data_IF_685607666946
#
_entry.id   IF_685607666946
#
_cell.length_a   1.000
_cell.length_b   1.000
_cell.length_c   1.000
_cell.angle_alpha   90.00
_cell.angle_beta   90.00
_cell.angle_gamma   90.00
#
_symmetry.space_group_name_H-M   'P 1'
#
loop_
_entity.id
_entity.type
_entity.pdbx_description
1 polymer ?
#
# COMPACT_ATOMS: atom_id res chain seq x y z
N UNK A 1 31.26 40.63 27.54
CA UNK A 1 30.37 40.12 28.63
C UNK A 1 28.74 40.53 28.16
N UNK A 2 28.32 38.85 27.63
CA UNK A 2 27.07 38.86 28.40
C UNK A 2 25.96 39.46 29.23
N UNK A 3 24.59 39.43 29.01
CA UNK A 3 24.19 38.44 28.94
C UNK A 3 22.87 38.49 28.13
N UNK A 4 22.17 36.85 27.76
CA UNK A 4 21.31 36.40 27.14
C UNK A 4 20.23 35.98 27.54
N UNK A 5 19.26 36.75 27.42
CA UNK A 5 17.88 35.83 28.40
C UNK A 5 16.69 36.11 27.48
N UNK A 6 16.28 36.08 26.31
CA UNK A 6 14.52 35.36 26.00
C UNK A 6 13.94 34.13 26.00
N UNK A 7 13.75 33.45 27.49
CA UNK A 7 12.75 32.87 27.29
C UNK A 7 11.30 33.87 27.07
N UNK A 8 10.20 33.61 26.27
CA UNK A 8 9.28 32.37 26.12
C UNK A 8 8.19 32.60 26.24
N UNK A 9 7.44 32.68 24.86
CA UNK A 9 6.11 33.12 25.57
C UNK A 9 5.64 31.43 24.27
N UNK A 10 4.79 30.57 25.06
CA UNK A 10 4.63 29.61 24.22
C UNK A 10 2.57 29.85 24.67
N UNK A 11 2.35 30.62 23.54
CA UNK A 11 1.18 30.89 23.50
C UNK A 11 0.23 29.85 22.70
N UNK A 12 0.10 28.54 22.72
CA UNK A 12 -0.94 27.83 22.31
C UNK A 12 -2.58 28.42 22.07
N UNK A 13 -3.34 29.53 21.00
CA UNK A 13 -4.65 29.01 20.82
C UNK A 13 -4.29 30.46 19.97
N UNK A 14 -3.76 29.69 18.36
CA UNK A 14 -4.40 30.37 17.32
C UNK A 14 -5.53 29.32 16.23
N UNK A 15 -6.60 29.79 16.98
CA UNK A 15 -7.77 29.08 16.19
C UNK A 15 -7.08 29.18 14.59
N UNK A 16 -7.17 28.07 14.01
CA UNK A 16 -7.03 27.94 12.66
C UNK A 16 -8.22 28.18 11.94
N UNK A 17 -8.52 29.59 11.36
CA UNK A 17 -9.51 29.75 10.69
C UNK A 17 -8.91 29.24 9.19
N UNK A 18 -9.80 28.66 7.93
CA UNK A 18 -9.02 28.19 6.99
C UNK A 18 -7.98 28.14 6.30
N UNK A 19 -6.84 28.08 6.22
CA UNK A 19 -5.95 28.69 5.22
C UNK A 19 -4.04 28.55 5.83
N UNK A 20 -4.29 28.14 7.22
CA UNK A 20 -2.77 27.39 7.07
C UNK A 20 -1.31 27.40 5.89
N UNK A 21 -0.65 27.90 5.96
CA UNK A 21 0.47 27.69 4.33
C UNK A 21 1.64 27.18 5.13
N UNK A 22 1.92 26.93 6.51
CA UNK A 22 2.70 26.21 7.55
C UNK A 22 2.92 24.68 6.46
N UNK A 23 4.45 24.74 5.94
CA UNK A 23 4.68 23.83 5.04
C UNK A 23 4.54 22.30 6.36
N UNK A 24 5.46 22.58 7.64
CA UNK A 24 5.92 21.65 8.24
C UNK A 24 4.47 21.14 9.11
N UNK A 25 3.56 21.77 8.83
CA UNK A 25 2.34 21.06 9.46
C UNK A 25 1.05 20.38 8.94
N UNK A 26 0.57 19.30 9.10
CA UNK A 26 -0.06 18.21 8.28
C UNK A 26 -1.47 18.82 7.75
N UNK A 27 -2.07 20.32 8.32
CA UNK A 27 -3.30 20.45 7.51
C UNK A 27 -2.56 21.25 6.53
N UNK A 28 -1.53 22.23 6.38
CA UNK A 28 -0.93 22.56 5.26
C UNK A 28 -0.51 21.97 4.56
N UNK A 29 0.19 20.71 4.71
CA UNK A 29 0.91 19.88 3.70
C UNK A 29 -0.08 19.33 3.07
N UNK A 30 -1.45 18.80 3.74
CA UNK A 30 -2.47 18.41 2.93
C UNK A 30 -3.81 19.25 2.16
N UNK A 31 -3.55 20.39 2.61
CA UNK A 31 -3.99 21.52 1.68
C UNK A 31 -3.46 22.18 0.54
N UNK A 32 -2.16 22.18 0.45
CA UNK A 32 -0.76 22.23 -0.34
C UNK A 32 -0.78 21.08 -1.35
N UNK A 33 -1.47 19.37 -0.90
CA UNK A 33 -1.00 18.71 -1.93
C UNK A 33 -2.78 18.76 -2.65
N UNK A 34 -3.46 19.36 -2.00
CA UNK A 34 -4.92 19.46 -2.80
C UNK A 34 -4.94 20.36 -3.93
N UNK A 35 -4.42 21.60 -3.14
CA UNK A 35 -4.35 23.01 -4.36
C UNK A 35 -3.46 21.97 -5.59
N UNK A 36 -2.21 21.65 -5.61
CA UNK A 36 -1.60 21.25 -6.27
C UNK A 36 -2.06 20.13 -7.08
N UNK A 37 -2.45 19.50 -6.83
CA UNK A 37 -3.38 17.83 -7.72
C UNK A 37 -4.40 18.72 -8.17
N UNK A 38 -5.09 19.80 -7.80
CA UNK A 38 -6.29 20.39 -7.99
C UNK A 38 -5.92 21.70 -9.03
N UNK A 39 -4.94 22.40 -9.39
CA UNK A 39 -4.31 23.15 -10.19
C UNK A 39 -3.50 21.83 -11.51
N UNK A 40 -3.14 20.77 -11.51
CA UNK A 40 -2.78 19.72 -12.04
C UNK A 40 -3.70 19.48 -13.19
N UNK A 41 -4.77 18.90 -12.41
CA UNK A 41 -6.11 18.73 -13.23
C UNK A 41 -6.70 19.70 -14.06
N UNK A 42 -6.84 21.16 -13.19
CA UNK A 42 -7.37 21.85 -14.16
C UNK A 42 -6.69 21.99 -15.68
N UNK A 43 -5.10 22.02 -15.44
CA UNK A 43 -3.72 22.83 -16.22
C UNK A 43 -3.79 21.00 -17.58
N UNK A 44 -4.22 20.09 -17.27
CA UNK A 44 -4.27 18.88 -17.62
C UNK A 44 -5.60 19.07 -18.52
N UNK A 45 -6.92 19.68 -18.19
CA UNK A 45 -8.20 19.54 -18.94
C UNK A 45 -7.78 20.91 -19.71
N UNK A 46 -7.27 21.86 -20.09
CA UNK A 46 -6.81 23.13 -20.29
C UNK A 46 -6.20 22.21 -21.68
N UNK A 47 -5.10 21.75 -21.27
CA UNK A 47 -4.01 21.05 -22.45
C UNK A 47 -4.91 20.04 -23.21
N UNK A 48 -5.74 19.25 -22.53
CA UNK A 48 -6.85 17.99 -23.22
C UNK A 48 -7.57 19.17 -24.62
N UNK A 49 -8.24 20.77 -23.47
CA UNK A 49 -8.64 21.38 -24.77
C UNK A 49 -8.09 22.23 -26.29
N UNK A 50 -6.60 21.96 -25.83
CA UNK A 50 -5.90 23.05 -27.07
C UNK A 50 -5.56 24.29 -26.21
N UNK A 51 -5.66 24.37 -25.00
CA UNK A 51 -5.91 25.98 -24.72
C UNK A 51 -4.19 25.89 -23.76
N UNK A 52 -4.15 27.33 -23.50
CA UNK A 52 -2.75 27.37 -23.06
C UNK A 52 -1.57 27.05 -23.87
N UNK A 53 -0.98 26.53 -25.08
CA UNK A 53 -0.15 26.61 -25.84
C UNK A 53 0.91 27.34 -26.64
N UNK A 54 1.78 27.67 -26.67
CA UNK A 54 2.47 28.51 -27.23
C UNK A 54 2.43 28.56 -28.42
N UNK A 55 2.43 29.85 -29.33
CA UNK A 55 2.19 30.20 -30.47
C UNK A 55 3.58 29.53 -31.39
N UNK A 56 4.76 29.42 -30.84
CA UNK A 56 5.33 28.76 -31.70
C UNK A 56 5.52 27.80 -31.58
N UNK A 57 5.04 26.52 -30.51
CA UNK A 57 4.68 25.02 -31.13
C UNK A 57 3.33 24.55 -31.60
N UNK A 58 2.22 25.66 -31.80
CA UNK A 58 0.92 25.53 -32.08
C UNK A 58 0.58 25.21 -33.14
N UNK A 59 2.02 25.03 -34.39
CA UNK A 59 2.16 25.03 -35.98
C UNK A 59 2.12 23.76 -35.72
N UNK A 60 2.61 22.99 -35.18
CA UNK A 60 3.71 21.64 -35.46
C UNK A 60 2.67 20.26 -34.44
N UNK A 61 1.84 19.47 -34.73
CA UNK A 61 1.31 18.23 -33.79
C UNK A 61 2.52 18.04 -33.40
N UNK A 62 3.56 17.29 -33.50
CA UNK A 62 4.35 16.67 -32.73
C UNK A 62 5.14 18.07 -31.92
N UNK A 63 5.72 18.82 -32.22
CA UNK A 63 5.98 19.55 -31.36
C UNK A 63 5.47 20.28 -30.06
N UNK A 64 3.70 20.10 -30.59
CA UNK A 64 2.81 20.71 -29.21
C UNK A 64 2.87 19.04 -28.53
N UNK A 65 2.74 18.10 -29.24
CA UNK A 65 2.66 16.86 -28.05
C UNK A 65 3.80 16.92 -27.25
N UNK A 66 5.22 17.16 -27.47
CA UNK A 66 6.41 16.89 -26.79
C UNK A 66 6.14 17.76 -25.66
N UNK A 67 5.55 19.66 -26.34
CA UNK A 67 5.96 20.08 -25.21
C UNK A 67 4.57 19.85 -23.86
N UNK A 68 3.52 19.66 -24.04
CA UNK A 68 2.45 19.64 -23.39
C UNK A 68 3.17 18.15 -22.87
N UNK A 69 3.91 16.99 -23.18
CA UNK A 69 4.16 16.24 -22.04
C UNK A 69 5.00 16.21 -21.25
N UNK A 70 6.23 17.26 -21.56
CA UNK A 70 7.03 17.75 -20.61
C UNK A 70 6.50 18.50 -19.63
N UNK A 71 5.63 19.45 -20.06
CA UNK A 71 4.76 20.48 -19.39
C UNK A 71 3.78 19.57 -18.01
N UNK A 72 3.11 18.62 -18.47
CA UNK A 72 2.54 17.76 -17.75
C UNK A 72 3.28 16.92 -16.71
N UNK A 73 4.43 16.52 -17.34
CA UNK A 73 5.71 15.65 -16.82
C UNK A 73 5.99 16.41 -15.39
N UNK A 74 6.61 17.64 -15.34
CA UNK A 74 7.50 18.95 -14.55
C UNK A 74 6.02 18.67 -13.18
N UNK A 75 5.55 18.99 -13.59
CA UNK A 75 3.91 19.28 -13.11
C UNK A 75 3.58 17.92 -12.37
N UNK A 76 3.61 16.81 -12.68
CA UNK A 76 3.40 16.00 -11.95
C UNK A 76 3.93 15.66 -11.16
N UNK A 77 5.61 15.60 -10.77
CA UNK A 77 6.33 15.50 -10.14
C UNK A 77 6.64 16.22 -9.12
N UNK A 78 6.21 17.82 -9.13
CA UNK A 78 5.99 18.61 -8.59
C UNK A 78 5.04 17.98 -7.68
N UNK A 79 3.94 17.19 -8.25
CA UNK A 79 2.44 16.98 -7.27
C UNK A 79 2.43 15.57 -6.65
N UNK A 80 3.62 14.97 -7.13
CA UNK A 80 3.65 14.28 -6.53
C UNK A 80 4.93 14.09 -5.37
N UNK A 81 5.98 15.18 -5.44
CA UNK A 81 6.79 15.56 -4.61
C UNK A 81 5.99 16.06 -3.48
N UNK A 82 5.04 17.05 -3.37
CA UNK A 82 4.03 17.47 -1.99
C UNK A 82 3.46 16.39 -1.84
N UNK A 83 2.97 14.95 -2.97
CA UNK A 83 2.35 14.07 -1.94
C UNK A 83 3.27 13.36 -1.05
N UNK A 84 4.00 12.87 -1.30
CA UNK A 84 5.46 12.33 -0.62
C UNK A 84 5.77 13.20 0.62
N UNK A 85 5.81 14.56 0.78
CA UNK A 85 5.92 14.97 1.80
C UNK A 85 4.91 14.84 2.60
N UNK A 86 3.34 15.08 2.02
CA UNK A 86 1.85 15.08 2.85
C UNK A 86 2.30 13.46 3.93
N UNK A 87 2.56 12.52 2.97
CA UNK A 87 2.38 11.37 3.44
C UNK A 87 3.55 10.58 4.55
N UNK A 88 4.59 11.34 4.34
CA UNK A 88 5.83 11.74 5.59
C UNK A 88 5.13 12.30 6.36
N UNK A 89 4.62 13.16 6.58
CA UNK A 89 4.39 13.94 7.61
C UNK A 89 2.58 13.29 8.23
N UNK A 90 2.13 12.81 7.44
CA UNK A 90 1.00 11.67 8.39
C UNK A 90 1.47 10.58 8.93
N UNK A 91 2.75 10.02 8.50
CA UNK A 91 3.24 8.39 8.40
C UNK A 91 3.84 9.00 10.30
N UNK A 92 4.28 10.08 10.05
CA UNK A 92 5.02 10.57 11.41
C UNK A 92 4.29 10.80 12.93
N UNK A 93 2.77 11.29 12.09
CA UNK A 93 1.67 11.19 13.29
C UNK A 93 0.92 10.13 13.37
N UNK A 94 0.77 9.02 12.71
CA UNK A 94 0.65 7.81 12.78
C UNK A 94 0.36 7.50 14.00
N UNK A 95 1.94 7.18 14.57
CA UNK A 95 1.93 6.79 16.09
C UNK A 95 1.08 7.38 17.32
N UNK A 96 0.82 8.31 17.13
CA UNK A 96 0.20 8.92 18.31
C UNK A 96 -1.33 8.92 17.65
N UNK A 97 -2.04 8.45 16.91
CA UNK A 97 -3.13 7.89 16.99
C UNK A 97 -3.09 6.29 16.99
N UNK A 98 -2.16 5.45 16.95
CA UNK A 98 -1.98 4.29 16.76
C UNK A 98 -1.89 4.09 18.80
N UNK A 99 -1.04 5.10 19.56
CA UNK A 99 -1.08 5.35 20.43
C UNK A 99 -2.22 5.62 21.45
N UNK A 100 -2.83 6.29 21.11
CA UNK A 100 -4.56 6.58 21.36
C UNK A 100 -5.59 5.78 20.93
N UNK A 101 -5.53 4.75 19.88
CA UNK A 101 -6.08 3.96 19.73
C UNK A 101 -6.40 2.65 20.86
N UNK A 102 -4.77 2.23 20.54
CA UNK A 102 -4.22 1.59 21.52
C UNK A 102 -4.63 1.64 23.15
N UNK A 103 -4.34 2.91 23.69
CA UNK A 103 -4.70 2.78 25.47
C UNK A 103 -6.72 3.64 25.53
N UNK A 104 -7.28 4.38 24.26
CA UNK A 104 -8.57 3.83 24.13
C UNK A 104 -9.18 2.40 23.94
N UNK A 105 -8.56 1.70 23.69
CA UNK A 105 -8.92 -0.03 23.84
C UNK A 105 -8.85 -0.44 24.71
N UNK A 106 -7.61 -0.18 25.66
CA UNK A 106 -7.37 -0.29 27.21
C UNK A 106 -8.51 0.16 28.24
N UNK A 107 -9.03 1.36 27.17
CA UNK A 107 -9.96 2.11 28.68
C UNK A 107 -11.07 1.54 28.41
N UNK A 108 -11.74 1.32 27.29
CA UNK A 108 -12.75 0.53 26.84
C UNK A 108 -13.05 -0.77 27.63
N UNK A 109 -11.92 -1.63 27.86
CA UNK A 109 -11.87 -2.53 28.24
C UNK A 109 -12.05 -2.83 29.87
N UNK A 110 -11.48 -1.53 30.28
CA UNK A 110 -12.01 -1.01 31.99
C UNK A 110 -13.20 -0.59 32.14
N UNK A 111 -13.73 0.11 31.34
CA UNK A 111 -15.37 0.20 31.40
C UNK A 111 -15.90 -1.01 31.06
N UNK A 112 -15.59 -1.71 30.18
CA UNK A 112 -16.79 -2.90 30.06
C UNK A 112 -16.57 -3.93 31.04
N UNK A 113 -15.29 -4.31 32.12
CA UNK A 113 -14.61 -4.76 33.03
C UNK A 113 -15.94 -4.38 34.10
N UNK A 114 -15.44 -3.05 34.38
CA UNK A 114 -15.95 -1.98 35.29
C UNK A 114 -17.52 -2.43 35.24
N UNK A 115 -18.31 -2.28 34.37
CA UNK A 115 -19.64 -2.16 33.72
C UNK A 115 -20.52 -3.76 34.40
N UNK A 116 -19.13 -5.03 33.71
CA UNK A 116 -19.92 -6.05 34.13
C UNK A 116 -19.42 -6.79 35.50
N UNK A 117 -18.79 -5.77 36.11
CA UNK A 117 -18.41 -6.23 37.38
C UNK A 117 -19.65 -6.13 38.34
N UNK A 118 -20.35 -5.08 38.30
CA UNK A 118 -21.76 -4.27 38.96
C UNK A 118 -22.68 -5.78 39.02
N UNK A 119 -23.07 -6.60 40.06
CA UNK A 119 -23.63 -7.34 40.46
C UNK A 119 -22.44 -9.04 40.64
N UNK A 120 -21.82 -8.86 39.76
CA UNK A 120 -20.77 -10.20 39.56
C UNK A 120 -19.35 -10.14 40.25
N UNK A 121 -19.43 -8.92 40.95
CA UNK A 121 -17.87 -8.59 41.34
C UNK A 121 -17.16 -8.20 40.79
N UNK A 122 -15.37 -7.91 41.25
CA UNK A 122 -14.28 -7.76 40.83
C UNK A 122 -13.51 -9.22 41.33
N UNK A 123 -12.82 -9.82 39.73
CA UNK A 123 -12.18 -10.71 40.22
C UNK A 123 -11.28 -10.83 39.72
N UNK A 124 -9.77 -11.92 40.09
CA UNK A 124 -8.56 -11.78 40.06
C UNK A 124 -8.43 -12.03 38.40
N UNK A 125 -9.29 -12.74 37.48
CA UNK A 125 -9.36 -12.86 36.21
C UNK A 125 -9.51 -11.14 35.22
N UNK A 126 -10.03 -10.26 36.10
CA UNK A 126 -10.10 -9.09 35.18
C UNK A 126 -8.67 -8.42 35.46
N UNK A 127 -8.26 -8.16 36.79
CA UNK A 127 -7.29 -7.70 37.28
C UNK A 127 -6.14 -7.93 36.45
N UNK A 128 -5.74 -9.31 36.17
CA UNK A 128 -4.90 -10.29 35.12
C UNK A 128 -5.17 -9.38 33.96
N UNK A 129 -6.55 -9.87 33.12
CA UNK A 129 -6.95 -9.00 31.68
C UNK A 129 -6.41 -7.32 31.58
N UNK A 130 -6.80 -6.92 32.91
CA UNK A 130 -5.93 -5.44 32.85
C UNK A 130 -4.32 -5.90 32.35
N UNK A 131 -3.74 -5.95 33.48
CA UNK A 131 -2.60 -6.35 33.55
C UNK A 131 -1.68 -6.71 32.69
N UNK A 132 -2.20 -7.72 31.56
CA UNK A 132 -2.01 -7.79 30.32
C UNK A 132 -2.46 -6.91 29.09
N UNK A 133 -3.37 -6.42 29.20
CA UNK A 133 -3.74 -5.76 28.52
C UNK A 133 -2.56 -4.07 28.61
N UNK A 134 -2.11 -3.99 29.92
CA UNK A 134 -1.12 -2.43 30.08
C UNK A 134 -0.12 -3.17 29.46
N UNK A 135 0.16 -4.31 29.69
CA UNK A 135 1.99 -4.88 28.92
C UNK A 135 1.84 -5.03 27.78
N UNK A 136 1.06 -5.13 27.25
CA UNK A 136 0.63 -4.94 25.51
C UNK A 136 0.72 -3.69 24.80
N UNK A 137 -0.02 -2.95 25.57
CA UNK A 137 -0.43 -1.70 25.52
C UNK A 137 1.23 -0.71 25.59
N UNK A 138 2.25 -0.97 26.64
CA UNK A 138 3.04 -0.41 27.17
C UNK A 138 4.21 -0.80 25.81
N UNK A 139 3.96 -2.11 25.10
CA UNK A 139 5.00 -2.70 24.29
C UNK A 139 4.93 -2.16 22.81
N UNK A 140 3.65 -1.80 22.43
CA UNK A 140 2.89 -1.01 21.53
C UNK A 140 3.41 0.07 21.52
N UNK A 141 3.55 1.08 22.48
CA UNK A 141 3.88 2.37 22.39
C UNK A 141 5.36 2.46 22.39
N UNK A 142 6.13 1.66 22.98
CA UNK A 142 7.43 1.34 22.75
C UNK A 142 7.72 0.95 21.41
N UNK A 143 7.27 0.30 21.19
CA UNK A 143 7.36 0.19 18.93
C UNK A 143 7.07 1.29 18.35
N UNK A 144 5.75 1.26 18.50
CA UNK A 144 5.63 3.12 17.82
C UNK A 144 6.21 3.86 18.01
N UNK A 145 6.91 3.95 19.66
CA UNK A 145 8.06 5.30 19.86
C UNK A 145 9.63 4.89 18.98
N UNK A 146 9.90 3.63 19.27
CA UNK A 146 11.31 3.26 18.41
C UNK A 146 10.92 3.11 16.58
N UNK A 147 9.71 3.19 16.20
CA UNK A 147 9.37 3.00 14.91
C UNK A 147 9.00 4.19 14.38
N UNK A 148 8.83 5.30 14.87
CA UNK A 148 8.20 6.45 14.72
C UNK A 148 8.12 6.85 13.04
N UNK A 149 9.80 6.84 12.62
CA UNK A 149 10.12 7.51 11.19
C UNK A 149 9.61 6.27 9.97
N UNK A 150 9.16 5.20 10.40
CA UNK A 150 8.27 3.91 9.67
C UNK A 150 6.76 3.67 9.67
N UNK A 151 6.42 4.48 10.55
CA UNK A 151 4.88 4.50 10.93
C UNK A 151 4.34 3.86 12.14
N UNK A 152 5.47 3.30 13.53
CA UNK A 152 5.51 3.01 14.66
C UNK A 152 5.12 1.58 14.51
N UNK A 153 4.24 1.30 15.34
CA UNK A 153 4.07 -0.16 15.23
C UNK A 153 3.25 -0.97 14.08
N UNK A 154 2.66 -0.42 13.09
CA UNK A 154 2.60 -0.44 11.86
C UNK A 154 3.95 -0.96 10.79
N UNK A 155 5.08 -0.20 11.06
CA UNK A 155 6.11 -0.79 10.36
C UNK A 155 6.66 -2.23 10.00
N UNK A 156 6.07 -3.36 11.20
CA UNK A 156 6.02 -4.65 10.51
C UNK A 156 5.01 -5.21 9.79
N UNK A 157 4.30 -4.42 9.07
CA UNK A 157 2.85 -4.71 8.46
C UNK A 157 3.34 -4.20 7.24
N UNK A 158 3.90 -2.90 7.07
CA UNK A 158 3.84 -2.16 5.84
C UNK A 158 4.89 -3.19 4.96
N UNK A 159 4.24 -3.41 3.92
CA UNK A 159 5.25 -3.96 2.26
C UNK A 159 6.67 -3.04 2.14
N UNK A 160 7.17 -3.64 1.50
CA UNK A 160 8.11 -3.03 0.48
C UNK A 160 8.24 -1.91 -0.35
N UNK A 161 6.68 -2.00 -0.70
CA UNK A 161 5.83 -1.15 -1.91
C UNK A 161 5.53 0.12 -0.93
N UNK A 162 5.69 0.01 0.41
CA UNK A 162 4.79 0.85 1.16
C UNK A 162 3.18 1.05 1.33
N UNK A 163 3.12 -0.14 1.39
CA UNK A 163 1.85 -0.89 1.39
C UNK A 163 1.15 -1.33 2.72
N UNK A 164 -0.10 -1.66 3.09
CA UNK A 164 -0.68 -2.54 3.98
C UNK A 164 -0.22 -3.88 3.54
N UNK A 165 0.34 -4.87 4.10
CA UNK A 165 0.29 -6.43 3.69
C UNK A 165 -1.02 -7.12 4.31
N UNK A 166 -1.76 -7.31 3.68
CA UNK A 166 -2.92 -8.30 4.31
C UNK A 166 -2.41 -9.59 4.95
N UNK A 167 -1.49 -10.41 4.69
CA UNK A 167 -0.97 -11.57 5.22
C UNK A 167 0.24 -11.14 6.32
N UNK A 168 0.42 -9.50 6.63
CA UNK A 168 1.62 -9.62 7.57
C UNK A 168 0.79 -9.27 8.29
N UNK A 169 -0.49 -8.28 8.30
CA UNK A 169 -1.57 -8.13 9.07
C UNK A 169 -2.31 -9.00 9.84
N UNK A 170 -3.22 -9.70 9.07
CA UNK A 170 -3.58 -11.17 9.82
C UNK A 170 -2.59 -11.87 11.04
N UNK A 171 -1.78 -12.08 10.33
CA UNK A 171 -0.21 -12.77 11.00
C UNK A 171 -0.39 -12.07 11.97
N UNK A 172 0.18 -10.68 12.08
CA UNK A 172 0.36 -9.74 13.33
C UNK A 172 -0.80 -9.72 14.28
N UNK A 173 -2.24 -9.59 14.07
CA UNK A 173 -3.43 -9.65 14.70
C UNK A 173 -3.45 -11.10 15.50
N UNK A 174 -3.25 -12.46 15.26
CA UNK A 174 -2.95 -12.94 15.59
C UNK A 174 -2.05 -13.48 16.46
N UNK A 175 -0.67 -13.15 15.96
CA UNK A 175 0.65 -13.02 17.15
C UNK A 175 0.31 -12.37 18.98
N UNK A 176 -0.78 -11.09 17.91
CA UNK A 176 -0.65 -10.04 19.10
C UNK A 176 -1.73 -10.35 19.94
N UNK A 177 -3.21 -11.31 19.64
CA UNK A 177 -4.17 -12.04 20.16
C UNK A 177 -3.53 -13.22 21.20
N UNK A 178 -2.90 -13.94 20.52
CA UNK A 178 -2.24 -15.00 21.25
C UNK A 178 -1.09 -14.49 22.89
N UNK A 179 -0.19 -13.68 21.97
CA UNK A 179 0.48 -13.00 23.12
C UNK A 179 -0.36 -12.27 24.45
N UNK A 180 -1.19 -11.91 24.11
CA UNK A 180 -2.48 -11.13 25.12
C UNK A 180 -2.98 -12.28 25.65
N UNK A 181 -3.39 -13.66 25.32
CA UNK A 181 -3.51 -14.89 25.63
C UNK A 181 -2.71 -15.41 27.06
N UNK A 182 -1.48 -15.39 26.36
CA UNK A 182 -0.45 -16.07 27.06
C UNK A 182 -0.15 -15.22 28.27
N UNK A 183 0.00 -13.86 28.07
CA UNK A 183 0.15 -12.64 29.09
C UNK A 183 -1.02 -12.48 30.10
N UNK A 184 -2.20 -12.60 29.88
CA UNK A 184 -3.32 -13.19 30.87
C UNK A 184 -3.27 -13.93 31.60
N UNK A 185 -2.98 -15.27 31.47
CA UNK A 185 -3.01 -17.18 32.28
C UNK A 185 -1.52 -16.46 32.90
N UNK A 186 -0.34 -16.35 32.27
CA UNK A 186 0.91 -15.52 33.16
C UNK A 186 0.79 -14.74 34.39
N UNK A 187 -0.05 -13.71 34.29
CA UNK A 187 -0.45 -12.89 35.30
C UNK A 187 -1.42 -13.62 36.29
N UNK A 188 -2.52 -14.37 35.70
CA UNK A 188 -3.25 -15.03 36.48
C UNK A 188 -2.14 -16.46 37.63
N UNK A 189 -1.28 -16.96 36.66
CA UNK A 189 -0.45 -17.90 37.06
C UNK A 189 0.27 -16.94 38.35
N UNK A 190 0.80 -15.57 38.22
CA UNK A 190 1.33 -15.05 39.34
C UNK A 190 0.57 -14.73 40.74
N UNK A 191 -0.69 -14.55 39.96
CA UNK A 191 -1.55 -14.18 41.04
C UNK A 191 -2.06 -15.03 42.12
N UNK A 192 -1.88 -16.46 41.99
CA UNK A 192 -2.62 -17.58 41.98
C UNK A 192 -1.64 -18.10 43.58
N UNK A 193 -2.50 -18.42 44.72
CA UNK A 193 -2.14 -18.35 45.75
C UNK A 193 -2.24 -20.04 46.35
N UNK A 194 -3.33 -20.12 45.20
CA UNK A 194 -3.91 -22.15 45.78
C UNK A 194 -3.28 -23.15 44.79
N UNK A 195 -2.37 -24.12 45.58
CA UNK A 195 -2.17 -25.12 44.28
C UNK A 195 -2.84 -25.68 43.32
N UNK A 196 -4.42 -25.72 43.96
CA UNK A 196 -5.04 -26.22 42.81
C UNK A 196 -5.67 -25.81 41.82
N UNK A 197 -5.51 -24.30 42.29
CA UNK A 197 -5.60 -23.11 40.90
C UNK A 197 -4.63 -23.15 39.73
N UNK A 198 -3.14 -23.45 40.57
CA UNK A 198 -2.05 -22.94 39.85
C UNK A 198 -2.12 -24.49 38.87
N UNK A 199 -2.52 -25.84 39.65
CA UNK A 199 -2.45 -26.50 38.61
C UNK A 199 -3.49 -26.81 37.27
N UNK A 200 -4.50 -26.14 37.69
CA UNK A 200 -5.80 -25.93 36.53
C UNK A 200 -5.04 -24.88 35.71
N UNK A 201 -4.47 -24.38 36.12
CA UNK A 201 -3.97 -22.75 34.93
C UNK A 201 -2.63 -23.35 33.87
N UNK A 202 -2.29 -24.03 34.55
CA UNK A 202 -1.25 -25.59 34.10
C UNK A 202 -1.77 -26.08 33.10
N UNK A 203 -2.62 -26.88 33.54
CA UNK A 203 -3.10 -27.73 32.38
C UNK A 203 -4.32 -26.87 31.88
N UNK A 204 -4.64 -25.62 31.65
CA UNK A 204 -5.00 -24.61 30.83
C UNK A 204 -4.45 -24.39 29.49
N UNK A 205 -2.97 -23.95 30.07
CA UNK A 205 -2.06 -24.27 28.73
C UNK A 205 -1.48 -25.26 28.07
N UNK A 206 -2.24 -26.15 28.50
CA UNK A 206 -2.20 -27.99 28.14
C UNK A 206 -2.35 -27.95 26.18
N UNK A 207 -1.40 -28.26 25.71
CA UNK A 207 -1.30 -28.02 23.80
C UNK A 207 -2.30 -28.77 23.50
N UNK A 208 -3.35 -29.81 23.84
CA UNK A 208 -4.10 -30.43 23.03
C UNK A 208 -5.21 -29.71 23.23
N UNK A 209 -5.78 -27.91 24.35
CA UNK A 209 -6.82 -27.73 24.16
C UNK A 209 -6.62 -26.43 23.39
N UNK A 210 -5.11 -25.70 22.91
CA UNK A 210 -4.66 -25.08 22.64
C UNK A 210 -4.32 -25.27 20.85
N UNK A 211 -4.08 -26.69 20.37
CA UNK A 211 -4.05 -27.02 19.02
C UNK A 211 -4.47 -26.29 17.89
N UNK A 212 -6.00 -25.97 18.15
CA UNK A 212 -6.67 -25.42 16.95
C UNK A 212 -6.26 -23.67 17.26
N UNK A 213 -5.95 -23.01 17.83
CA UNK A 213 -5.34 -21.65 17.46
C UNK A 213 -3.59 -21.86 17.22
N UNK A 214 -2.96 -22.81 17.79
CA UNK A 214 -1.64 -22.61 17.47
C UNK A 214 -1.74 -22.96 16.25
N UNK A 215 -2.45 -23.88 15.73
CA UNK A 215 -2.49 -24.33 14.31
C UNK A 215 -3.06 -23.30 13.29
N UNK A 216 -3.70 -22.20 13.77
CA UNK A 216 -3.60 -21.32 12.79
C UNK A 216 -2.97 -20.44 12.73
N UNK A 217 -2.53 -20.11 14.23
CA UNK A 217 -1.07 -19.16 14.31
C UNK A 217 0.17 -19.52 13.17
N UNK A 218 0.16 -21.14 13.28
CA UNK A 218 1.49 -21.19 12.91
C UNK A 218 0.92 -21.14 11.08
N UNK A 219 -0.16 -21.70 10.90
CA UNK A 219 -0.79 -21.58 9.23
C UNK A 219 -0.68 -19.83 9.08
N UNK A 220 -1.12 -19.07 9.39
CA UNK A 220 -1.15 -17.36 9.27
C UNK A 220 0.29 -16.90 9.00
N UNK A 221 1.07 -17.35 9.89
CA UNK A 221 2.76 -16.58 9.66
C UNK A 221 3.63 -17.51 8.92
N UNK A 222 3.10 -18.49 8.96
CA UNK A 222 3.57 -19.64 7.45
C UNK A 222 3.24 -18.78 6.32
N UNK A 223 1.96 -18.31 5.72
CA UNK A 223 0.91 -18.01 4.73
C UNK A 223 2.08 -16.35 4.30
N UNK A 224 2.27 -15.37 5.34
CA UNK A 224 2.93 -14.22 5.53
C UNK A 224 4.07 -14.66 4.95
N UNK A 225 4.96 -15.57 5.69
CA UNK A 225 6.62 -15.62 4.80
C UNK A 225 6.45 -16.09 3.30
N UNK A 226 5.13 -17.35 3.48
CA UNK A 226 5.79 -17.92 2.12
C UNK A 226 5.11 -16.41 0.82
N UNK A 227 4.47 -16.09 1.32
CA UNK A 227 4.07 -14.80 0.26
C UNK A 227 4.52 -13.73 0.12
N UNK A 228 5.31 -12.87 0.95
CA UNK A 228 6.68 -12.20 0.89
C UNK A 228 7.78 -12.86 -0.22
N UNK A 229 7.97 -14.47 0.18
CA UNK A 229 8.60 -14.88 -1.10
C UNK A 229 8.22 -15.16 -1.88
N UNK A 230 7.35 -15.75 -2.52
CA UNK A 230 6.18 -15.62 -3.65
C UNK A 230 6.12 -14.09 -4.35
N UNK A 231 6.37 -13.38 -3.72
CA UNK A 231 6.28 -12.12 -4.55
C UNK A 231 7.49 -11.59 -4.84
N UNK A 232 8.58 -11.84 -3.63
CA UNK A 232 9.65 -11.39 -3.86
C UNK A 232 10.86 -11.64 -5.26
N UNK A 233 10.30 -13.21 -5.26
CA UNK A 233 10.68 -14.29 -6.81
C UNK A 233 10.09 -13.87 -7.66
N UNK A 234 8.77 -14.02 -7.53
CA UNK A 234 8.25 -12.91 -8.79
C UNK A 234 8.58 -11.50 -9.35
N UNK A 235 8.77 -10.77 -8.31
CA UNK A 235 9.23 -9.32 -8.96
C UNK A 235 10.95 -9.43 -9.63
N UNK A 236 11.81 -10.13 -8.82
CA UNK A 236 12.76 -10.65 -9.29
C UNK A 236 12.74 -11.47 -10.63
N UNK A 237 11.96 -12.17 -10.70
CA UNK A 237 11.72 -12.76 -12.04
C UNK A 237 11.07 -12.06 -13.07
N UNK A 238 10.69 -10.84 -12.71
CA UNK A 238 10.39 -9.74 -13.96
C UNK A 238 8.79 -10.50 -14.32
N UNK A 239 7.68 -11.26 -13.47
CA UNK A 239 7.13 -11.44 -13.69
C UNK A 239 5.36 -11.41 -12.92
N UNK A 240 5.77 -10.14 -12.23
CA UNK A 240 5.29 -9.39 -10.94
C UNK A 240 5.98 -7.57 -10.97
N UNK A 241 4.90 -7.00 -11.56
CA UNK A 241 5.41 -5.12 -11.51
C UNK A 241 4.76 -5.03 -10.14
N UNK A 242 5.55 -4.05 -9.41
CA UNK A 242 5.62 -3.15 -8.35
C UNK A 242 5.62 -1.82 -8.34
N UNK A 243 4.74 -1.32 -8.14
CA UNK A 243 5.10 0.23 -8.30
C UNK A 243 5.14 0.74 -6.79
N UNK A 244 6.22 1.57 -5.96
CA UNK A 244 5.99 1.78 -4.64
C UNK A 244 4.96 2.89 -4.65
N UNK A 245 4.43 2.92 -3.44
CA UNK A 245 2.93 3.78 -2.65
C UNK A 245 3.35 5.02 -2.25
N UNK A 246 3.09 5.98 -2.54
CA UNK A 246 3.47 7.39 -1.92
C UNK A 246 3.02 7.62 -0.18
N UNK A 247 2.17 6.55 0.31
CA UNK A 247 1.56 6.15 1.70
C UNK A 247 0.82 5.30 1.62
N UNK A 248 0.94 4.51 2.92
CA UNK A 248 -0.06 3.09 3.16
C UNK A 248 -1.27 3.79 3.27
N UNK A 249 -2.31 2.74 3.72
CA UNK A 249 -3.97 3.30 3.25
C UNK A 249 -4.86 2.02 3.96
N UNK A 250 -5.46 2.05 4.96
CA UNK A 250 -6.50 1.11 5.64
C UNK A 250 -6.75 0.10 4.28
N UNK A 251 -7.26 1.18 3.30
CA UNK A 251 -7.70 -0.07 2.13
C UNK A 251 -7.18 -0.94 1.58
N UNK A 252 -5.72 -0.95 1.71
CA UNK A 252 -4.92 -2.03 0.95
C UNK A 252 -4.64 -3.02 1.44
N UNK A 253 -5.48 -3.59 3.00
CA UNK A 253 -6.15 -4.66 3.43
C UNK A 253 -7.64 -5.21 2.46
N UNK A 254 -7.89 -5.14 1.81
CA UNK A 254 -9.30 -5.07 0.86
C UNK A 254 -8.85 -5.13 -0.43
N UNK A 255 -8.08 -4.09 -0.95
CA UNK A 255 -7.61 -3.27 -1.93
C UNK A 255 -6.27 -4.25 -2.82
N UNK A 256 -6.71 -4.32 -4.59
CA UNK A 256 -5.58 -4.58 -5.01
C UNK A 256 -4.84 -3.44 -5.16
N UNK A 257 -3.43 -3.75 -6.03
CA UNK A 257 -2.51 -2.29 -6.27
C UNK A 257 -2.89 -1.39 -6.86
N UNK A 258 -4.14 -1.25 -7.80
CA UNK A 258 -4.76 -0.59 -8.34
C UNK A 258 -6.00 -0.36 -7.76
N UNK A 259 -6.58 -0.51 -6.46
CA UNK A 259 -7.75 0.38 -5.87
C UNK A 259 -8.44 -0.52 -5.84
N UNK A 260 -8.50 -1.27 -6.48
CA UNK A 260 -10.04 -2.59 -7.03
C UNK A 260 -10.34 -3.21 -5.70
N UNK A 261 -11.31 -3.81 -5.22
CA UNK A 261 -11.53 -4.62 -4.09
C UNK A 261 -11.17 -5.99 -4.56
N UNK A 262 -10.05 -6.25 -3.55
CA UNK A 262 -9.83 -7.73 -4.26
C UNK A 262 -10.48 -9.05 -3.23
N UNK A 263 -11.24 -10.23 -4.10
CA UNK A 263 -11.80 -11.01 -3.31
C UNK A 263 -11.33 -11.59 -2.49
N UNK A 264 -9.87 -12.45 -3.31
CA UNK A 264 -9.33 -13.32 -2.06
C UNK A 264 -8.56 -12.67 -1.14
N UNK A 265 -8.35 -11.29 -0.81
CA UNK A 265 -7.46 -10.52 0.20
C UNK A 265 -8.73 -10.36 1.38
N UNK A 266 -9.88 -9.66 0.88
CA UNK A 266 -11.18 -9.44 1.31
C UNK A 266 -11.63 -10.77 1.99
N UNK A 267 -11.92 -11.67 1.26
CA UNK A 267 -12.52 -13.28 2.27
C UNK A 267 -11.19 -13.76 3.48
N UNK A 268 -10.12 -13.35 3.03
CA UNK A 268 -8.98 -13.82 3.86
C UNK A 268 -8.98 -12.99 5.11
N UNK A 269 -9.28 -11.95 4.85
CA UNK A 269 -9.74 -10.89 6.26
C UNK A 269 -10.69 -11.00 6.71
N UNK A 270 -11.31 -11.14 6.23
CA UNK A 270 -12.99 -11.37 6.72
C UNK A 270 -13.35 -12.76 7.47
N UNK A 271 -12.70 -14.05 7.12
CA UNK A 271 -12.81 -14.95 7.72
C UNK A 271 -11.62 -15.28 9.10
N UNK A 272 -10.25 -14.37 8.84
CA UNK A 272 -9.70 -14.90 10.02
C UNK A 272 -10.03 -13.82 10.97
N UNK A 273 -10.80 -12.69 10.74
CA UNK A 273 -11.26 -11.82 11.83
C UNK A 273 -12.58 -12.22 12.32
N UNK A 274 -13.10 -13.31 11.53
CA UNK A 274 -14.37 -14.25 12.48
C UNK A 274 -13.85 -15.12 13.40
N UNK A 275 -12.48 -15.89 12.70
CA UNK A 275 -11.96 -16.37 13.47
C UNK A 275 -11.27 -16.24 15.00
N UNK A 276 -10.43 -14.84 14.80
CA UNK A 276 -9.92 -13.59 15.92
C UNK A 276 -11.21 -13.69 17.15
N UNK A 277 -12.62 -12.96 16.45
CA UNK A 277 -13.33 -12.93 17.32
C UNK A 277 -13.69 -13.67 18.15
N UNK A 278 -13.89 -14.73 17.49
CA UNK A 278 -14.59 -16.27 18.04
C UNK A 278 -13.66 -16.69 19.20
N UNK A 279 -12.26 -16.87 18.80
CA UNK A 279 -11.32 -16.95 20.09
C UNK A 279 -11.20 -15.94 20.94
N UNK A 280 -11.35 -14.62 20.73
CA UNK A 280 -11.62 -13.64 22.01
C UNK A 280 -12.66 -13.49 22.71
N UNK A 281 -13.76 -14.34 22.50
CA UNK A 281 -14.61 -14.77 23.27
C UNK A 281 -14.87 -15.70 24.01
N UNK A 282 -14.27 -16.81 23.29
CA UNK A 282 -13.80 -18.38 24.08
C UNK A 282 -12.97 -17.80 25.16
N UNK A 283 -11.83 -16.65 25.14
CA UNK A 283 -10.82 -16.29 26.38
C UNK A 283 -11.82 -15.34 27.08
N UNK A 284 -12.61 -14.77 26.88
CA UNK A 284 -13.49 -14.07 27.96
C UNK A 284 -14.58 -14.55 28.65
N UNK A 285 -14.88 -15.45 27.85
CA UNK A 285 -15.76 -16.54 28.99
C UNK A 285 -15.00 -17.53 29.50
N UNK A 286 -13.88 -18.15 29.52
CA UNK A 286 -13.01 -19.00 29.88
C UNK A 286 -11.54 -18.50 29.98
N UNK A 287 -11.52 -17.56 31.06
CA UNK A 287 -10.41 -16.89 31.10
C UNK A 287 -9.13 -17.64 31.65
N UNK A 288 -9.26 -18.93 32.18
CA UNK A 288 -8.44 -19.98 32.97
C UNK A 288 -7.83 -20.56 31.95
N UNK A 289 -7.90 -20.43 30.58
CA UNK A 289 -7.42 -21.34 29.58
C UNK A 289 -7.14 -20.78 28.25
N UNK A 290 -6.37 -21.72 27.47
CA UNK A 290 -6.00 -21.22 26.18
C UNK A 290 -7.69 -21.05 25.13
N UNK A 291 -7.82 -20.55 24.59
CA UNK A 291 -8.96 -20.93 23.53
C UNK A 291 -8.77 -21.69 22.21
N UNK A 292 -9.79 -22.44 23.27
CA UNK A 292 -10.23 -23.82 22.03
C UNK A 292 -10.70 -23.40 21.06
N UNK A 293 -10.50 -23.42 20.37
CA UNK A 293 -10.98 -23.23 18.36
C UNK A 293 -11.12 -25.03 17.77
N UNK A 294 -11.90 -24.72 17.44
CA UNK A 294 -13.07 -25.63 16.45
C UNK A 294 -12.07 -25.95 15.37
N UNK A 295 -11.88 -27.26 15.17
CA UNK A 295 -10.84 -28.01 14.03
C UNK A 295 -11.53 -27.79 12.87
N UNK A 296 -13.41 -27.46 12.43
CA UNK A 296 -13.90 -26.65 11.64
C UNK A 296 -13.46 -25.48 11.30
N UNK A 297 -13.49 -24.64 12.06
CA UNK A 297 -13.17 -23.63 12.14
C UNK A 297 -11.13 -23.27 11.34
N UNK A 298 -10.48 -24.04 12.16
CA UNK A 298 -9.04 -23.76 11.38
C UNK A 298 -9.34 -24.47 10.15
N UNK A 299 -10.11 -25.65 9.57
CA UNK A 299 -9.71 -25.82 8.42
C UNK A 299 -10.31 -24.93 7.37
N UNK A 300 -11.79 -23.67 7.96
CA UNK A 300 -11.76 -22.61 6.85
C UNK A 300 -10.99 -21.55 6.47
N UNK A 301 -10.17 -21.25 8.22
CA UNK A 301 -8.97 -20.52 8.15
C UNK A 301 -8.08 -20.86 7.07
N UNK A 302 -8.03 -22.37 7.13
CA UNK A 302 -6.48 -22.89 6.25
C UNK A 302 -6.80 -22.79 4.52
N UNK A 303 -8.27 -22.98 4.42
CA UNK A 303 -8.86 -22.81 3.15
C UNK A 303 -8.69 -21.76 2.38
N UNK A 304 -9.13 -20.46 3.45
CA UNK A 304 -9.26 -19.46 3.16
C UNK A 304 -7.63 -18.83 2.95
N UNK A 305 -6.99 -18.85 3.62
CA UNK A 305 -5.37 -18.94 3.71
C UNK A 305 -4.44 -19.28 2.07
N UNK A 306 -4.80 -20.65 1.76
CA UNK A 306 -4.57 -21.07 0.50
C UNK A 306 -5.19 -20.03 -0.77
N UNK A 307 -6.54 -19.80 -0.47
CA UNK A 307 -6.96 -20.00 -1.67
C UNK A 307 -7.15 -17.64 -1.84
N UNK A 308 -6.22 -17.25 -0.91
CA UNK A 308 -5.64 -15.94 -0.90
C UNK A 308 -3.73 -16.27 -1.50
N UNK A 309 -3.08 -17.26 -1.07
CA UNK A 309 -2.11 -17.69 -1.79
C UNK A 309 -2.11 -18.17 -2.79
N UNK A 310 -2.51 -18.99 -3.48
CA UNK A 310 -3.20 -19.25 -4.69
C UNK A 310 -3.59 -17.74 -5.63
N UNK A 311 -4.72 -16.60 -5.10
CA UNK A 311 -4.38 -15.40 -5.94
C UNK A 311 -3.41 -15.03 -5.98
N UNK A 312 -2.35 -14.70 -4.95
CA UNK A 312 -0.94 -13.82 -5.08
C UNK A 312 -0.16 -14.49 -6.26
N UNK A 313 -0.36 -15.95 -6.41
CA UNK A 313 0.38 -16.39 -7.32
C UNK A 313 -0.37 -16.13 -8.76
N UNK A 314 -1.85 -16.13 -9.26
CA UNK A 314 -2.51 -15.72 -10.13
C UNK A 314 -2.12 -13.97 -10.66
N UNK A 315 -2.07 -13.47 -9.42
CA UNK A 315 -1.87 -11.80 -10.06
C UNK A 315 -0.41 -11.57 -10.66
N UNK A 316 -0.81 -10.80 -11.55
CA UNK A 316 0.42 -9.91 -12.53
C UNK A 316 0.31 -10.61 -13.87
N UNK A 317 1.57 -9.95 -14.23
CA UNK A 317 2.09 -10.87 -15.74
C UNK A 317 3.51 -10.20 -16.27
N UNK A 318 4.16 -10.73 -16.77
CA UNK A 318 5.14 -9.57 -17.66
C UNK A 318 4.67 -8.63 -18.88
N UNK A 319 4.93 -8.13 -18.84
CA UNK A 319 4.92 -7.01 -19.84
C UNK A 319 5.14 -7.46 -21.13
N UNK A 320 4.45 -7.44 -21.98
CA UNK A 320 4.62 -8.21 -23.60
C UNK A 320 4.17 -7.39 -24.71
N UNK A 321 5.50 -7.18 -25.67
CA UNK A 321 4.23 -6.61 -27.26
C UNK A 321 3.55 -7.39 -28.04
N UNK A 322 2.78 -7.31 -28.43
CA UNK A 322 1.95 -8.36 -29.48
C UNK A 322 2.53 -7.69 -31.14
N UNK A 323 2.56 -6.68 -30.87
CA UNK A 323 2.39 -6.31 -32.20
C UNK A 323 2.97 -4.34 -32.38
N UNK A 324 3.98 -4.25 -33.32
CA UNK A 324 4.10 -2.71 -33.26
C UNK A 324 3.57 -1.87 -35.38
N UNK A 325 2.87 -1.28 -35.33
CA UNK A 325 2.28 -0.61 -36.60
C UNK A 325 2.51 0.76 -36.63
N UNK A 326 2.77 1.05 -37.77
CA UNK A 326 2.85 2.87 -37.95
C UNK A 326 1.04 2.98 -37.22
N UNK A 327 1.38 4.23 -36.70
CA UNK A 327 -0.01 5.01 -36.38
C UNK A 327 -0.24 5.97 -37.16
N UNK A 328 -1.84 5.56 -37.64
CA UNK A 328 -2.61 6.38 -38.64
C UNK A 328 -3.31 7.68 -38.85
N UNK A 329 -3.06 8.52 -39.02
CA UNK A 329 -3.98 9.51 -39.18
C UNK A 329 -5.21 9.34 -40.51
N UNK A 330 -6.69 9.75 -39.80
CA UNK A 330 -7.47 9.48 -41.46
C UNK A 330 -7.31 10.43 -42.37
N UNK A 331 -7.14 9.40 -43.42
CA UNK A 331 -6.79 9.39 -44.86
C UNK A 331 -5.28 9.02 -45.41
N UNK A 332 -4.29 8.53 -44.34
CA UNK A 332 -2.93 8.33 -44.95
C UNK A 332 -2.77 7.10 -45.19
N UNK A 333 -2.25 7.40 -46.31
CA UNK A 333 -1.97 5.67 -46.94
C UNK A 333 -1.21 4.51 -46.02
N UNK A 334 -1.14 3.35 -46.33
CA UNK A 334 -0.49 2.52 -46.01
C UNK A 334 1.03 2.52 -46.46
N UNK A 335 1.64 2.37 -45.66
CA UNK A 335 3.38 2.48 -45.75
C UNK A 335 3.92 1.93 -44.91
N UNK A 336 5.46 1.42 -45.25
CA UNK A 336 6.40 1.73 -44.13
C UNK A 336 6.56 2.23 -43.26
N UNK A 337 7.12 1.73 -41.95
CA UNK A 337 7.45 3.19 -40.91
C UNK A 337 8.94 3.95 -41.19
N UNK A 338 8.91 4.84 -41.31
CA UNK A 338 9.79 5.54 -41.40
C UNK A 338 10.38 6.26 -40.38
N UNK A 339 11.43 7.33 -39.85
CA UNK A 339 11.58 7.97 -39.44
C UNK A 339 10.52 9.50 -39.11
N UNK A 340 10.12 9.68 -37.97
CA UNK A 340 9.74 10.57 -37.57
C UNK A 340 8.22 10.28 -37.95
N UNK A 341 7.82 9.19 -38.29
CA UNK A 341 6.75 8.82 -38.23
C UNK A 341 6.00 8.15 -36.59
N UNK A 342 4.98 8.33 -36.39
CA UNK A 342 4.32 7.93 -34.99
C UNK A 342 4.22 5.93 -35.23
N UNK A 343 4.49 5.53 -34.00
CA UNK A 343 4.56 4.16 -34.18
C UNK A 343 3.22 3.74 -33.24
N UNK A 344 2.19 2.69 -33.47
CA UNK A 344 1.47 2.07 -32.03
C UNK A 344 1.79 1.06 -31.96
N UNK A 345 2.19 0.78 -30.58
CA UNK A 345 2.83 -0.19 -30.03
C UNK A 345 1.27 -1.01 -28.89
N UNK A 346 1.15 -2.28 -29.64
CA UNK A 346 0.19 -3.18 -28.60
C UNK A 346 0.60 -4.21 -27.83
N UNK A 347 -0.37 -4.17 -26.95
CA UNK A 347 0.80 -5.47 -26.11
C UNK A 347 -0.47 -5.44 -24.65
N UNK A 348 -0.16 -5.58 -23.85
CA UNK A 348 -0.38 -5.89 -22.30
C UNK A 348 0.70 -5.88 -21.44
N UNK A 349 0.18 -5.08 -20.18
CA UNK A 349 1.04 -4.56 -18.70
C UNK A 349 1.93 -3.67 -18.75
N UNK A 350 1.34 -2.62 -19.98
CA UNK A 350 1.87 -1.94 -20.14
C UNK A 350 2.23 -0.69 -19.01
N UNK A 351 1.26 -0.84 -18.20
CA UNK A 351 0.83 0.17 -17.29
C UNK A 351 0.81 -0.63 -15.68
N UNK A 352 1.72 -0.51 -14.97
CA UNK A 352 1.48 -1.43 -13.54
C UNK A 352 0.43 -1.11 -12.94
N UNK A 353 -0.34 -2.01 -12.55
CA UNK A 353 -1.11 -1.56 -11.39
C UNK A 353 -0.64 -0.77 -9.97
N UNK A 354 -1.19 0.32 -10.04
CA UNK A 354 -0.83 1.58 -8.91
C UNK A 354 0.00 2.72 -9.53
N UNK A 355 0.40 2.53 -11.06
CA UNK A 355 1.31 3.08 -11.67
C UNK A 355 0.12 4.44 -12.90
N UNK A 356 -0.76 4.61 -12.69
CA UNK A 356 -1.95 5.56 -13.19
C UNK A 356 -1.44 6.83 -13.13
N UNK A 357 -0.74 6.87 -12.34
CA UNK A 357 -0.82 8.51 -12.02
C UNK A 357 0.27 9.38 -13.22
N UNK A 358 0.63 10.56 -13.19
CA UNK A 358 1.12 10.91 -14.47
C UNK A 358 2.31 10.63 -14.31
N UNK A 359 2.94 10.97 -12.67
CA UNK A 359 4.10 11.12 -12.86
C UNK A 359 5.49 9.75 -12.79
N UNK A 360 4.17 8.70 -12.87
CA UNK A 360 5.00 7.35 -12.97
C UNK A 360 4.55 7.05 -14.46
N UNK A 361 3.02 7.56 -15.09
CA UNK A 361 3.51 7.36 -16.44
C UNK A 361 4.69 7.81 -17.60
N UNK A 362 4.81 9.27 -17.38
CA UNK A 362 5.88 10.10 -17.69
C UNK A 362 6.95 8.88 -17.78
N UNK A 363 7.50 7.84 -16.74
CA UNK A 363 8.77 7.26 -16.59
C UNK A 363 8.73 6.49 -17.50
N UNK A 364 7.50 6.01 -18.50
CA UNK A 364 7.81 4.98 -19.55
C UNK A 364 8.09 5.07 -20.13
N UNK A 365 9.60 4.04 -20.99
CA UNK A 365 10.26 4.58 -22.10
C UNK A 365 9.83 3.12 -23.38
N UNK A 366 9.69 3.75 -24.24
CA UNK A 366 10.36 2.54 -25.44
C UNK A 366 11.87 3.22 -25.91
N UNK A 367 12.20 2.35 -26.08
CA UNK A 367 13.54 1.29 -26.51
C UNK A 367 13.23 1.32 -28.07
N UNK A 368 14.09 1.85 -28.75
CA UNK A 368 13.75 1.40 -30.49
C UNK A 368 15.56 1.79 -30.93
N UNK A 369 15.50 0.16 -30.93
CA UNK A 369 17.12 -0.17 -31.37
C UNK A 369 18.22 0.42 -30.08
N UNK A 370 19.24 1.68 -30.82
CA UNK A 370 20.03 1.96 -29.81
C UNK A 370 19.27 3.17 -28.76
N UNK A 371 17.72 3.61 -29.20
CA UNK A 371 17.44 4.90 -28.82
C UNK A 371 16.20 4.41 -27.68
N UNK A 372 16.29 5.48 -26.66
CA UNK A 372 15.09 5.53 -25.57
C UNK A 372 14.29 7.04 -25.77
N UNK A 373 13.71 6.52 -25.56
CA UNK A 373 12.12 7.56 -26.02
C UNK A 373 11.06 7.46 -25.26
N UNK A 374 11.08 8.93 -24.56
CA UNK A 374 9.89 8.92 -23.60
C UNK A 374 8.33 8.67 -24.07
N UNK A 375 7.61 8.00 -23.03
CA UNK A 375 6.29 7.48 -23.62
C UNK A 375 5.72 9.18 -23.94
N UNK A 376 5.09 9.83 -24.67
CA UNK A 376 4.45 11.43 -24.53
C UNK A 376 2.86 11.07 -23.77
N UNK A 377 2.91 12.19 -22.71
CA UNK A 377 1.81 11.97 -22.10
C UNK A 377 0.54 12.53 -23.18
N UNK A 378 -0.61 12.08 -23.59
CA UNK A 378 -1.66 12.94 -24.00
C UNK A 378 -2.40 12.83 -23.30
N UNK A 379 -2.64 14.26 -22.75
CA UNK A 379 -4.43 14.02 -21.76
C UNK A 379 -5.19 14.14 -22.90
N UNK A 380 -6.27 13.47 -22.08
CA UNK A 380 -8.03 14.25 -21.94
C UNK A 380 -8.20 13.91 -21.11
N UNK A 381 -10.07 14.81 -20.73
CA UNK A 381 -10.80 15.04 -19.57
C UNK A 381 -10.93 13.70 -19.21
N UNK A 382 -10.60 13.87 -17.77
CA UNK A 382 -10.21 12.62 -17.07
C UNK A 382 -9.27 11.83 -16.91
N UNK A 383 -8.29 11.74 -17.68
CA UNK A 383 -7.26 11.67 -17.75
C UNK A 383 -6.19 11.16 -19.35
N UNK A 384 -5.83 10.16 -19.59
CA UNK A 384 -4.27 10.04 -20.54
C UNK A 384 -4.60 9.21 -21.51
N UNK A 385 -4.85 9.50 -22.80
CA UNK A 385 -5.52 8.76 -24.01
C UNK A 385 -3.73 7.94 -24.42
N UNK A 386 -2.65 8.46 -24.04
CA UNK A 386 -1.37 7.62 -23.90
C UNK A 386 -0.73 8.31 -22.70
N UNK A 387 0.62 6.98 -22.12
CA UNK A 387 0.12 5.77 -22.37
C UNK A 387 -0.98 4.99 -21.58
N UNK A 388 -1.50 3.85 -22.40
CA UNK A 388 -2.44 3.15 -21.57
C UNK A 388 -1.77 1.69 -21.56
N UNK A 389 -2.43 0.65 -20.84
CA UNK A 389 -2.24 -0.85 -20.76
C UNK A 389 -2.06 -1.51 -21.47
N UNK A 390 -2.70 -1.34 -22.89
CA UNK A 390 -2.86 -2.29 -24.19
C UNK A 390 -1.80 -1.42 -25.05
N UNK A 391 -1.79 -0.31 -25.40
CA UNK A 391 -1.38 0.74 -26.48
C UNK A 391 -0.64 2.05 -26.16
N UNK A 392 0.64 2.25 -26.88
CA UNK A 392 1.49 3.29 -26.89
C UNK A 392 1.45 3.82 -28.15
N UNK A 393 1.69 5.12 -28.22
CA UNK A 393 1.98 5.46 -28.97
C UNK A 393 3.02 6.82 -28.77
N UNK A 394 4.36 6.36 -29.81
CA UNK A 394 5.64 6.99 -29.71
C UNK A 394 5.91 7.73 -31.13
N UNK A 395 6.70 8.62 -31.28
CA UNK A 395 7.28 8.74 -32.40
C UNK A 395 8.74 8.36 -32.78
N UNK A 396 8.83 7.94 -33.54
CA UNK A 396 10.02 6.95 -34.54
C UNK A 396 11.16 8.16 -34.20
N UNK A 397 12.29 8.16 -33.73
CA UNK A 397 13.42 9.52 -33.56
C UNK A 397 14.24 9.16 -34.63
N UNK A 398 14.56 10.12 -35.57
CA UNK A 398 15.17 10.45 -36.50
C UNK A 398 16.59 10.27 -36.46
N UNK A 399 17.31 9.89 -34.79
CA UNK A 399 18.29 9.57 -34.65
C UNK A 399 18.49 7.40 -34.88
N UNK A 400 16.85 7.09 -34.85
CA UNK A 400 17.24 5.67 -35.19
C UNK A 400 17.72 5.03 -36.51
N UNK A 401 18.26 4.14 -36.92
CA UNK A 401 19.10 3.44 -37.79
C UNK A 401 18.16 2.93 -38.55
N UNK A 402 18.02 3.45 -39.67
CA UNK A 402 16.98 2.69 -41.25
C UNK A 402 17.62 1.13 -41.29
N UNK A 403 16.40 0.02 -41.20
CA UNK A 403 16.96 -1.16 -41.27
C UNK A 403 16.16 -1.82 -40.25
N UNK A 404 16.25 -3.23 -39.74
CA UNK A 404 15.85 -4.09 -38.99
C UNK A 404 16.33 -3.36 -36.76
N UNK A 405 15.15 -2.96 -36.61
CA UNK A 405 15.77 -2.91 -34.69
C UNK A 405 14.52 -3.44 -34.31
N UNK A 406 15.36 -3.80 -33.24
CA UNK A 406 14.16 -3.91 -31.97
C UNK A 406 12.85 -3.19 -31.34
N UNK A 407 12.24 -3.16 -30.45
CA UNK A 407 11.52 -2.65 -30.00
C UNK A 407 10.97 -3.01 -28.59
N UNK A 408 11.33 -2.18 -27.51
CA UNK A 408 11.02 -2.89 -26.40
C UNK A 408 10.23 -1.91 -25.04
N UNK A 409 9.49 -1.82 -24.81
CA UNK A 409 8.98 -1.00 -24.01
C UNK A 409 9.49 -1.50 -22.36
N UNK A 410 9.79 -0.13 -21.49
CA UNK A 410 10.32 -0.19 -20.10
C UNK A 410 9.33 0.00 -19.51
N UNK A 411 8.38 -0.73 -18.39
CA UNK A 411 7.13 -0.02 -17.76
C UNK A 411 7.88 1.18 -17.03
N UNK A 412 6.75 2.07 -16.12
CA UNK A 412 6.85 2.58 -14.60
C UNK A 412 7.86 1.88 -13.54
N UNK A 413 7.55 0.19 -13.70
CA UNK A 413 7.91 -0.20 -12.57
C UNK A 413 9.80 -0.79 -12.68
N UNK A 414 10.54 -0.65 -14.17
CA UNK A 414 11.51 -0.46 -14.76
C UNK A 414 11.63 -2.69 -15.51
N UNK A 415 10.03 -2.88 -15.94
CA UNK A 415 10.19 -4.13 -16.52
C UNK A 415 10.38 -3.89 -18.07
N UNK A 416 11.38 -4.77 -18.92
CA UNK A 416 11.06 -3.96 -20.01
C UNK A 416 10.78 -5.90 -20.87
N UNK A 417 9.70 -5.10 -21.58
CA UNK A 417 9.10 -6.19 -22.60
C UNK A 417 9.71 -7.29 -23.39
N UNK A 418 9.55 -8.30 -23.96
CA UNK A 418 9.82 -8.93 -24.91
C UNK A 418 10.30 -7.89 -26.50
N UNK A 419 11.65 -8.19 -26.97
CA UNK A 419 12.01 -7.58 -28.47
C UNK A 419 11.00 -7.50 -29.45
N UNK A 420 10.54 -6.72 -30.15
CA UNK A 420 9.92 -6.89 -31.40
C UNK A 420 10.72 -6.40 -31.96
N UNK A 421 10.95 -7.64 -33.20
CA UNK A 421 11.05 -6.35 -34.52
C UNK A 421 10.29 -5.79 -35.17
N UNK A 422 11.05 -4.46 -35.63
CA UNK A 422 10.58 -3.57 -36.34
C UNK A 422 11.16 -3.31 -37.52
N UNK A 423 10.74 -2.88 -38.36
CA UNK A 423 11.73 -2.36 -40.00
C UNK A 423 11.36 -0.87 -40.37
N UNK A 424 12.97 -0.29 -40.13
CA UNK A 424 12.46 1.40 -40.39
C UNK A 424 12.89 1.67 -41.50
N UNK A 425 12.36 2.43 -42.32
CA UNK A 425 13.12 3.06 -44.13
C UNK A 425 13.28 4.19 -43.54
N UNK A 426 13.98 4.89 -44.79
CA UNK A 426 14.65 6.21 -44.74
C UNK A 426 13.28 7.36 -44.34
#
# INVERSE_FOLDING_TARGET
MAVQEARGDTGAEGAHDGGCTCGDCPHGAREGHRRAVAAFLRRRDEFAAGHGLPAAVAHSAPATRQWVSEQLTQRAEAVAEQGRAEGAVRLARLWLRTVCAVWGAVTVLLLAEALTAIGAGWTGARTAALSAALVAAGALTAACFLHRARGGALAPVLGEDNRISTSRTVAACWVLFVGYAVLLLAARLAAASDHAERDALISGLDLARGAGMVTVLAVVCGIAVLVRRVVGLRILAQRLQKVPADRPRAADLLTDDSGRGAFTDIQYVAISAVALLFAAVRLARRPDRLPDLPWGLGVVVLISALTYLAGKYAEGGRPVILSVVRAREPGDLDGPVRTGDDIEIRGTGFVPPGAQTADRLSRMVVRIGAVDVHVPLVPVTGGFRNPTDTTLTVPVPADVEPGAVDVQVVTAAGVATNRYPLHVTE
#
